data_IF_205321976928
#
_entry.id   IF_205321976928
#
_cell.length_a   1.000
_cell.length_b   1.000
_cell.length_c   1.000
_cell.angle_alpha   90.00
_cell.angle_beta   90.00
_cell.angle_gamma   90.00
#
_symmetry.space_group_name_H-M   'P 1'
#
loop_
_entity.id
_entity.type
_entity.pdbx_description
1 polymer ?
#
# COMPACT_ATOMS: atom_id res chain seq x y z
N UNK A 1 33.94 -23.50 58.98
CA UNK A 1 32.33 -22.58 58.40
C UNK A 1 32.74 -22.43 56.74
N UNK A 2 32.00 -23.44 55.95
CA UNK A 2 32.33 -23.27 54.26
C UNK A 2 32.32 -21.55 53.72
N UNK A 3 32.55 -21.03 52.84
CA UNK A 3 32.29 -19.89 52.35
C UNK A 3 31.06 -19.87 51.14
N UNK A 4 30.24 -19.07 51.63
CA UNK A 4 29.03 -18.83 50.86
C UNK A 4 29.47 -18.09 49.91
N UNK A 5 29.03 -19.05 48.94
CA UNK A 5 29.35 -18.93 47.18
C UNK A 5 27.52 -17.50 46.95
N UNK A 6 28.48 -16.53 47.11
CA UNK A 6 27.50 -15.63 46.39
C UNK A 6 27.94 -16.15 44.95
N UNK A 7 26.57 -16.38 43.83
CA UNK A 7 26.37 -16.31 42.43
C UNK A 7 25.76 -15.37 42.66
N UNK A 8 26.58 -14.52 41.47
CA UNK A 8 26.21 -12.74 40.81
C UNK A 8 25.09 -13.14 39.90
N UNK A 9 24.01 -12.80 40.09
CA UNK A 9 22.78 -13.49 39.15
C UNK A 9 23.10 -11.61 38.27
N UNK A 10 23.95 -12.32 37.18
CA UNK A 10 24.77 -10.86 36.15
C UNK A 10 24.15 -11.28 34.70
N UNK A 11 23.11 -11.99 34.57
CA UNK A 11 22.48 -11.83 33.42
C UNK A 11 21.12 -11.58 33.23
N UNK A 12 20.93 -10.29 34.03
CA UNK A 12 20.23 -9.50 33.73
C UNK A 12 20.19 -9.22 31.96
N UNK A 13 19.02 -10.34 31.18
CA UNK A 13 19.06 -10.05 29.36
C UNK A 13 18.51 -8.25 29.81
N UNK A 14 19.35 -7.70 28.56
CA UNK A 14 18.61 -6.54 28.54
C UNK A 14 16.95 -6.60 27.99
N UNK A 15 16.30 -6.51 28.93
CA UNK A 15 14.52 -6.76 28.71
C UNK A 15 14.39 -5.53 27.31
N UNK A 16 14.77 -5.74 25.79
CA UNK A 16 14.25 -4.81 25.48
C UNK A 16 12.73 -3.88 25.45
N UNK A 17 12.84 -3.00 26.00
CA UNK A 17 10.85 -2.14 26.36
C UNK A 17 10.91 -2.23 24.60
N UNK A 18 9.88 -3.17 24.17
CA UNK A 18 9.12 -2.46 23.24
C UNK A 18 7.85 -1.68 23.51
N UNK A 19 8.08 -1.16 23.32
CA UNK A 19 6.66 0.23 23.67
C UNK A 19 5.77 0.15 22.66
N UNK A 20 4.64 -0.94 22.41
CA UNK A 20 3.67 -0.70 21.58
C UNK A 20 2.49 0.04 21.79
N UNK A 21 1.82 0.66 20.89
CA UNK A 21 0.90 1.58 21.33
C UNK A 21 -0.37 0.84 20.49
N UNK A 22 -1.76 1.06 20.53
CA UNK A 22 -2.48 1.04 20.03
C UNK A 22 -2.82 3.07 19.57
N UNK A 23 -2.95 2.78 18.87
CA UNK A 23 -3.40 4.29 18.13
C UNK A 23 -4.61 3.99 17.46
N UNK A 24 -5.27 5.39 17.64
CA UNK A 24 -6.85 5.81 16.81
C UNK A 24 -6.99 7.28 16.45
N UNK A 25 -6.65 7.41 15.09
CA UNK A 25 -6.75 8.59 14.36
C UNK A 25 -8.35 8.80 13.79
N UNK A 26 -8.43 10.25 14.28
CA UNK A 26 -9.47 10.58 13.12
C UNK A 26 -8.96 11.31 12.25
N UNK A 27 -9.89 11.26 10.92
CA UNK A 27 -8.90 12.37 10.26
C UNK A 27 -9.97 12.82 9.30
N UNK A 28 -9.94 14.40 8.51
CA UNK A 28 -11.11 14.79 7.54
C UNK A 28 -11.43 13.41 6.49
N UNK A 29 -12.65 12.67 6.55
CA UNK A 29 -12.97 11.88 6.15
C UNK A 29 -12.91 10.87 6.29
N UNK A 30 -11.91 10.29 7.02
CA UNK A 30 -11.81 9.03 7.50
C UNK A 30 -11.23 8.63 9.03
N UNK A 31 -10.71 7.76 8.96
CA UNK A 31 -9.79 7.40 9.98
C UNK A 31 -8.67 6.39 10.11
N UNK A 32 -8.02 6.57 10.98
CA UNK A 32 -6.95 5.38 11.27
C UNK A 32 -6.55 4.57 12.37
N UNK A 33 -6.50 3.30 12.70
CA UNK A 33 -6.58 3.15 13.83
C UNK A 33 -5.44 1.33 13.95
N UNK A 34 -4.80 1.24 14.87
CA UNK A 34 -3.45 -0.22 15.09
C UNK A 34 -3.06 0.26 16.29
N UNK A 35 -1.72 -0.78 15.74
CA UNK A 35 -0.78 -0.74 16.86
C UNK A 35 0.66 -0.41 16.40
N UNK A 36 1.40 0.38 16.82
CA UNK A 36 2.63 0.99 16.89
C UNK A 36 3.34 0.17 17.60
N UNK A 37 4.42 -0.04 17.39
CA UNK A 37 5.34 -0.29 18.20
C UNK A 37 6.75 0.30 17.83
N UNK A 38 7.67 1.03 18.46
CA UNK A 38 8.81 2.00 18.51
C UNK A 38 10.34 1.12 18.88
N UNK A 39 11.09 0.84 17.99
CA UNK A 39 12.22 0.14 17.94
C UNK A 39 13.61 0.83 17.64
N UNK A 40 14.46 0.66 18.11
CA UNK A 40 15.84 1.23 17.78
C UNK A 40 15.68 1.72 16.14
N UNK A 41 15.75 2.55 15.81
CA UNK A 41 15.80 2.98 14.39
C UNK A 41 14.81 2.10 13.04
N UNK A 42 13.75 2.00 14.22
CA UNK A 42 12.53 1.18 12.95
C UNK A 42 11.06 1.28 13.81
N UNK A 43 10.13 1.58 13.09
CA UNK A 43 8.75 1.74 13.48
C UNK A 43 7.88 0.00 12.94
N UNK A 44 7.47 -0.78 14.08
CA UNK A 44 6.86 -1.66 13.49
C UNK A 44 5.32 -1.07 13.62
N UNK A 45 4.68 -1.78 12.19
CA UNK A 45 3.09 -1.75 12.19
C UNK A 45 2.30 -2.73 12.64
N UNK A 46 1.26 -3.08 12.77
CA UNK A 46 0.69 -4.25 13.01
C UNK A 46 -1.29 -4.02 13.37
N UNK A 47 -1.69 -4.91 12.52
CA UNK A 47 -3.41 -4.58 12.70
C UNK A 47 -3.78 -3.76 12.35
N UNK A 48 -3.42 -2.47 11.63
CA UNK A 48 -3.82 -1.51 10.97
C UNK A 48 -4.95 -1.85 10.11
N UNK A 49 -5.74 -0.88 10.49
CA UNK A 49 -6.88 -0.41 9.53
C UNK A 49 -7.39 1.10 9.04
N UNK A 50 -7.37 1.49 8.07
CA UNK A 50 -7.74 2.81 7.65
C UNK A 50 -8.49 3.02 6.02
N UNK A 51 -9.49 4.28 6.43
CA UNK A 51 -10.31 4.45 5.29
C UNK A 51 -9.88 5.61 5.17
N UNK A 52 -10.23 5.91 3.50
CA UNK A 52 -9.95 7.64 3.61
C UNK A 52 -10.77 7.60 2.13
N UNK A 53 -10.84 9.00 1.39
CA UNK A 53 -11.20 9.15 -0.16
C UNK A 53 -9.91 8.86 -0.85
N UNK A 54 -10.34 8.36 -1.73
CA UNK A 54 -9.31 8.01 -2.88
C UNK A 54 -8.52 9.54 -3.33
N UNK A 55 -9.28 10.76 -3.08
CA UNK A 55 -8.59 11.71 -3.35
C UNK A 55 -7.09 12.56 -2.50
N UNK A 56 -7.32 11.78 -1.40
CA UNK A 56 -6.17 12.26 -0.38
C UNK A 56 -5.24 11.54 -0.78
N UNK A 57 -5.37 9.79 -0.92
CA UNK A 57 -4.65 8.62 -1.45
C UNK A 57 -3.66 9.42 -2.72
N UNK A 58 -4.44 9.99 -3.72
CA UNK A 58 -4.04 10.24 -4.79
C UNK A 58 -3.00 11.36 -4.98
N UNK A 59 -3.43 12.22 -4.14
CA UNK A 59 -2.24 13.42 -3.94
C UNK A 59 -1.67 13.50 -3.67
N UNK A 60 -0.88 12.38 -2.79
CA UNK A 60 0.28 11.60 -2.21
C UNK A 60 1.37 11.24 -3.64
N UNK A 61 0.36 10.60 -4.72
CA UNK A 61 1.13 10.18 -6.08
C UNK A 61 0.91 10.42 -7.51
N UNK A 62 0.05 11.43 -7.56
CA UNK A 62 0.37 12.09 -8.59
C UNK A 62 -1.47 12.87 -8.41
N UNK A 63 -1.33 14.26 -8.72
CA UNK A 63 -2.15 14.77 -8.68
C UNK A 63 -3.34 15.05 -9.88
N UNK A 64 -4.44 13.79 -9.33
CA UNK A 64 -5.44 13.46 -10.52
C UNK A 64 -6.81 13.64 -9.61
N UNK A 65 -7.61 13.77 -10.22
CA UNK A 65 -8.57 14.03 -9.56
C UNK A 65 -9.61 13.00 -9.86
N UNK A 66 -8.81 11.74 -8.92
CA UNK A 66 -10.01 10.68 -8.54
C UNK A 66 -10.92 11.35 -7.62
N UNK A 67 -12.32 10.53 -7.09
CA UNK A 67 -13.36 10.12 -6.32
C UNK A 67 -13.30 8.95 -6.25
N UNK A 68 -13.82 8.59 -4.83
CA UNK A 68 -13.94 7.57 -4.35
C UNK A 68 -13.35 7.04 -2.95
N UNK A 69 -13.43 5.91 -2.77
CA UNK A 69 -13.07 5.48 -1.06
C UNK A 69 -11.89 4.33 -0.81
N UNK A 70 -10.91 4.63 -0.28
CA UNK A 70 -9.70 4.00 -0.24
C UNK A 70 -9.90 3.20 1.47
N UNK A 71 -9.88 2.02 1.35
CA UNK A 71 -9.37 1.06 2.45
C UNK A 71 -8.02 0.52 2.70
N UNK A 72 -7.45 0.36 3.91
CA UNK A 72 -6.26 0.06 3.82
C UNK A 72 -6.60 -0.43 5.04
N UNK A 73 -5.90 -2.25 4.61
CA UNK A 73 -5.39 -2.58 5.44
C UNK A 73 -3.95 -3.60 5.62
N UNK A 74 -3.31 -3.50 7.01
CA UNK A 74 -1.90 -3.68 7.34
C UNK A 74 -1.77 -4.33 8.21
N UNK A 75 -1.39 -6.10 7.82
CA UNK A 75 -1.06 -7.31 8.79
C UNK A 75 -0.18 -6.63 9.51
N UNK A 76 1.18 -6.56 9.01
CA UNK A 76 2.62 -5.95 9.39
C UNK A 76 3.02 -5.29 8.93
N UNK A 77 3.61 -4.24 9.01
CA UNK A 77 4.67 -3.48 8.40
C UNK A 77 5.92 -3.36 9.14
N UNK A 78 7.47 -3.49 8.62
CA UNK A 78 8.45 -2.36 9.48
C UNK A 78 8.48 -1.46 8.51
N UNK A 79 8.71 -0.36 9.19
CA UNK A 79 9.64 0.85 8.40
C UNK A 79 11.22 1.13 9.00
N UNK A 80 11.82 1.56 8.41
CA UNK A 80 13.21 2.04 8.50
C UNK A 80 13.12 3.23 7.55
N UNK A 81 14.23 4.65 8.57
CA UNK A 81 14.32 5.80 7.76
C UNK A 81 13.36 6.30 6.90
N UNK A 82 12.04 5.69 7.70
CA UNK A 82 10.65 6.53 6.86
C UNK A 82 10.33 5.87 5.93
N UNK A 83 10.97 4.79 5.21
CA UNK A 83 10.93 3.67 4.36
C UNK A 83 10.47 2.32 4.75
N UNK A 84 9.07 1.64 3.61
CA UNK A 84 8.85 0.31 4.23
C UNK A 84 10.15 -0.86 3.78
N UNK A 85 10.16 -1.43 4.84
CA UNK A 85 11.30 -2.48 4.68
C UNK A 85 10.34 -3.65 4.71
N UNK A 86 9.78 -3.86 5.27
CA UNK A 86 8.81 -5.55 4.80
C UNK A 86 7.05 -4.73 5.04
N UNK A 87 5.80 -5.06 4.47
CA UNK A 87 4.56 -4.93 4.20
C UNK A 87 3.93 -6.39 3.77
N UNK A 88 2.90 -6.17 4.58
CA UNK A 88 1.59 -7.16 4.22
C UNK A 88 0.57 -6.67 4.21
N UNK A 89 0.12 -6.31 3.06
CA UNK A 89 -1.21 -5.22 3.26
C UNK A 89 -2.45 -4.96 2.18
N UNK A 90 -3.31 -4.89 2.17
CA UNK A 90 -4.22 -4.99 1.20
C UNK A 90 -4.89 -2.96 1.39
N UNK A 91 -4.66 -2.95 -0.22
CA UNK A 91 -5.33 -1.39 -0.09
C UNK A 91 -6.10 -2.03 -0.96
N UNK A 92 -7.71 -1.31 -1.03
CA UNK A 92 -8.99 -1.35 -1.58
C UNK A 92 -9.29 -0.23 -1.69
N UNK A 93 -9.32 0.24 -3.05
CA UNK A 93 -10.01 1.43 -3.69
C UNK A 93 -11.72 0.98 -4.72
N UNK A 94 -12.93 1.50 -3.87
CA UNK A 94 -13.72 1.19 -3.96
C UNK A 94 -14.57 2.40 -4.97
N UNK A 95 -15.38 2.60 -5.83
CA UNK A 95 -15.99 3.68 -6.45
C UNK A 95 -15.40 4.63 -7.20
N UNK A 96 -14.20 3.95 -7.91
CA UNK A 96 -13.08 5.04 -8.21
C UNK A 96 -13.53 5.38 -9.58
N UNK A 97 -13.81 6.60 -9.35
CA UNK A 97 -14.20 7.88 -10.76
C UNK A 97 -13.09 8.89 -11.06
N UNK A 98 -12.94 8.90 -11.90
CA UNK A 98 -12.47 10.20 -12.77
C UNK A 98 -13.38 11.42 -13.28
N UNK A 99 -13.26 12.37 -12.29
CA UNK A 99 -14.04 13.64 -12.66
C UNK A 99 -13.29 14.56 -13.07
N UNK A 100 -13.47 14.54 -14.42
CA UNK A 100 -13.05 15.55 -15.58
C UNK A 100 -14.53 15.95 -16.01
N UNK A 101 -14.30 16.78 -17.31
CA UNK A 101 -15.73 17.23 -18.65
C UNK A 101 -17.01 16.46 -18.29
N UNK A 102 -16.52 14.79 -18.09
CA UNK A 102 -17.66 14.01 -17.35
C UNK A 102 -16.86 13.34 -16.73
N UNK A 103 -18.28 12.85 -15.88
CA UNK A 103 -17.49 11.76 -14.87
C UNK A 103 -17.72 9.97 -15.58
N UNK A 104 -16.56 9.71 -15.19
CA UNK A 104 -16.17 8.35 -15.88
C UNK A 104 -15.79 7.27 -14.47
N UNK A 105 -16.79 6.55 -14.29
CA UNK A 105 -16.87 5.33 -13.33
C UNK A 105 -15.69 4.69 -14.16
N UNK A 106 -14.77 4.27 -13.26
CA UNK A 106 -13.88 3.55 -13.29
C UNK A 106 -13.97 1.94 -12.86
N UNK A 107 -14.36 1.86 -11.62
CA UNK A 107 -14.95 0.66 -10.58
C UNK A 107 -13.59 0.31 -9.82
N UNK A 108 -13.90 -0.39 -9.14
CA UNK A 108 -12.80 -1.11 -7.98
C UNK A 108 -12.38 -1.71 -8.25
N UNK A 109 -10.74 -0.98 -7.10
CA UNK A 109 -9.58 -2.20 -7.54
C UNK A 109 -9.16 -2.44 -6.23
N UNK A 110 -7.79 -3.45 -6.40
CA UNK A 110 -7.30 -3.71 -5.59
C UNK A 110 -5.35 -3.54 -5.30
N UNK A 111 -4.56 -3.15 -4.73
CA UNK A 111 -3.41 -3.59 -4.58
C UNK A 111 -2.63 -4.35 -2.92
N UNK A 112 -2.24 -5.44 -3.28
CA UNK A 112 -2.24 -6.37 -2.79
C UNK A 112 -0.51 -6.77 -2.45
N UNK A 113 0.53 -6.12 -1.33
CA UNK A 113 1.55 -6.48 -0.74
C UNK A 113 1.41 -7.90 0.13
N UNK A 114 1.55 -8.85 -0.46
CA UNK A 114 2.28 -10.41 0.23
C UNK A 114 4.08 -10.48 0.25
N UNK A 115 4.23 -10.63 1.33
CA UNK A 115 5.36 -11.24 2.02
C UNK A 115 5.98 -12.42 1.12
N UNK A 116 5.30 -12.87 0.69
CA UNK A 116 5.86 -14.42 -0.39
C UNK A 116 6.20 -13.50 -2.05
N UNK A 117 5.38 -12.51 -2.04
CA UNK A 117 5.95 -11.55 -3.13
C UNK A 117 7.30 -11.32 -2.88
N UNK A 118 7.94 -10.85 -2.18
CA UNK A 118 8.76 -9.77 -1.76
C UNK A 118 10.16 -10.57 -1.76
N UNK A 119 11.28 -10.00 -2.82
CA UNK A 119 12.39 -10.32 -2.43
C UNK A 119 12.94 -9.63 -1.45
N UNK A 120 14.37 -10.03 -1.39
CA UNK A 120 15.09 -8.98 0.08
C UNK A 120 15.76 -7.93 -0.65
N UNK A 121 15.27 -7.33 -1.57
CA UNK A 121 15.57 -5.91 -2.08
C UNK A 121 14.16 -5.13 -2.73
N UNK A 122 13.45 -6.11 -2.65
CA UNK A 122 11.96 -5.18 -3.49
C UNK A 122 10.74 -5.59 -2.49
N UNK A 123 9.97 -4.95 -2.20
CA UNK A 123 8.54 -5.25 -2.09
C UNK A 123 7.66 -4.81 -2.95
N UNK A 124 6.86 -6.15 -3.62
CA UNK A 124 6.04 -5.96 -5.23
C UNK A 124 4.35 -6.23 -3.94
N UNK A 125 3.89 -5.06 -4.82
CA UNK A 125 2.67 -4.83 -4.74
C UNK A 125 2.10 -5.53 -5.96
N UNK A 126 0.63 -6.21 -6.10
CA UNK A 126 0.13 -6.74 -7.04
C UNK A 126 -1.35 -6.08 -7.10
N UNK A 127 -1.32 -5.15 -8.32
CA UNK A 127 -2.87 -4.67 -8.62
C UNK A 127 -3.88 -5.58 -9.44
N UNK A 128 -4.58 -5.19 -9.20
CA UNK A 128 -5.94 -5.86 -9.87
C UNK A 128 -7.20 -5.04 -9.97
N UNK A 129 -7.93 -5.27 -11.02
CA UNK A 129 -9.50 -4.78 -10.21
C UNK A 129 -10.22 -5.95 -9.70
N UNK A 130 -11.13 -5.64 -9.05
CA UNK A 130 -12.43 -6.33 -8.52
C UNK A 130 -13.88 -6.78 -9.18
N UNK A 131 -13.84 -5.07 -10.00
CA UNK A 131 -15.38 -4.51 -10.46
C UNK A 131 -15.31 -3.48 -11.29
N UNK A 132 -14.86 -3.84 -12.64
CA UNK A 132 -14.19 -2.41 -13.25
C UNK A 132 -14.48 -2.20 -14.52
N UNK A 133 -14.80 -1.32 -15.13
CA UNK A 133 -15.05 -0.83 -16.63
C UNK A 133 -13.81 -1.17 -17.13
N UNK A 134 -12.74 -1.19 -16.31
CA UNK A 134 -11.09 -1.68 -16.82
C UNK A 134 -10.81 -2.77 -16.32
N UNK A 135 -10.41 -3.57 -17.50
CA UNK A 135 -9.36 -4.85 -16.88
C UNK A 135 -8.14 -4.06 -16.88
N UNK A 136 -7.47 -4.46 -15.09
CA UNK A 136 -6.09 -4.02 -14.57
C UNK A 136 -5.77 -5.06 -14.16
N UNK A 137 -4.33 -5.55 -14.77
CA UNK A 137 -3.23 -6.20 -13.98
C UNK A 137 -2.06 -5.69 -14.49
N UNK A 138 -1.23 -5.80 -13.01
CA UNK A 138 0.44 -5.09 -12.61
C UNK A 138 0.67 -5.08 -11.71
N UNK A 139 1.43 -4.44 -11.44
CA UNK A 139 2.68 -4.46 -10.22
C UNK A 139 2.86 -3.14 -9.84
N UNK A 140 3.23 -2.56 -8.51
CA UNK A 140 4.20 -1.83 -7.50
C UNK A 140 5.68 -2.37 -7.41
N UNK A 141 6.18 -2.29 -7.34
CA UNK A 141 7.82 -2.17 -6.21
C UNK A 141 8.51 -1.20 -5.91
N UNK A 142 8.29 -1.27 -4.71
CA UNK A 142 9.01 -0.60 -3.79
C UNK A 142 10.30 -0.93 -3.76
N UNK A 143 11.24 0.17 -3.96
CA UNK A 143 12.83 0.34 -4.60
C UNK A 143 13.22 0.25 -2.72
N UNK A 144 15.01 -0.11 -2.40
CA UNK A 144 15.50 0.22 -1.47
C UNK A 144 16.08 1.40 -1.18
N UNK A 145 16.29 2.21 -2.25
CA UNK A 145 16.85 3.71 -2.98
C UNK A 145 15.58 4.30 -2.21
N UNK A 146 14.39 4.18 -1.59
CA UNK A 146 12.88 4.88 -1.56
C UNK A 146 12.13 5.62 -2.96
N UNK A 147 12.39 4.30 -4.02
CA UNK A 147 11.86 4.63 -5.19
C UNK A 147 10.83 3.92 -5.24
N UNK A 148 10.05 4.18 -6.45
CA UNK A 148 8.94 3.36 -6.74
C UNK A 148 8.69 3.09 -8.21
N UNK A 149 8.50 1.73 -8.59
CA UNK A 149 8.52 1.55 -9.92
C UNK A 149 6.28 1.06 -10.06
N UNK A 150 5.80 1.34 -11.27
CA UNK A 150 4.82 0.84 -11.54
C UNK A 150 4.53 0.43 -12.83
N UNK A 151 4.09 -0.61 -12.91
CA UNK A 151 3.83 -1.10 -14.31
C UNK A 151 2.62 -2.07 -14.33
N UNK A 152 1.70 -1.49 -15.46
CA UNK A 152 0.28 -1.60 -15.02
C UNK A 152 -0.27 -1.65 -16.36
N UNK A 153 -0.80 -2.91 -16.87
CA UNK A 153 -1.45 -3.26 -18.09
C UNK A 153 -3.06 -3.14 -18.45
N UNK A 154 -3.53 -2.32 -18.85
CA UNK A 154 -4.66 -1.83 -19.11
C UNK A 154 -6.13 -2.34 -20.32
N UNK A 155 -6.57 -2.66 -20.10
CA UNK A 155 -7.99 -3.29 -21.16
C UNK A 155 -9.43 -2.59 -21.18
N UNK A 156 -9.71 -1.55 -21.45
CA UNK A 156 -10.88 -0.92 -21.21
C UNK A 156 -12.14 -1.98 -21.98
N UNK A 157 -13.40 -1.56 -21.19
CA UNK A 157 -14.07 -3.30 -21.67
C UNK A 157 -14.63 -2.06 -22.85
N UNK A 158 -15.42 -3.49 -23.53
CA UNK A 158 -15.70 -3.27 -24.96
C UNK A 158 -16.51 -1.57 -25.62
N UNK A 159 -17.65 -1.31 -24.34
CA UNK A 159 -18.79 -0.35 -24.39
C UNK A 159 -17.97 0.88 -24.12
N UNK A 160 -16.63 0.86 -23.25
CA UNK A 160 -15.89 2.16 -23.51
C UNK A 160 -14.74 2.14 -24.14
N UNK A 161 -14.34 1.58 -24.95
CA UNK A 161 -12.82 1.52 -25.35
C UNK A 161 -12.69 2.31 -26.54
N UNK A 162 -13.55 2.91 -27.66
CA UNK A 162 -13.21 4.66 -27.89
C UNK A 162 -13.20 5.59 -26.98
N UNK A 163 -13.69 5.37 -26.07
CA UNK A 163 -13.48 6.68 -24.94
C UNK A 163 -12.29 6.53 -24.49
N UNK A 164 -11.84 5.36 -24.07
CA UNK A 164 -10.47 5.04 -23.65
C UNK A 164 -9.46 5.58 -24.35
N UNK A 165 -9.97 4.79 -25.83
CA UNK A 165 -8.70 5.10 -27.27
C UNK A 165 -8.05 6.31 -26.89
N UNK A 166 -9.14 7.42 -27.28
CA UNK A 166 -9.12 8.88 -27.05
C UNK A 166 -8.34 9.32 -26.49
N UNK A 167 -8.45 9.11 -25.19
CA UNK A 167 -7.87 9.18 -23.93
C UNK A 167 -6.01 9.06 -23.91
N UNK A 168 -6.11 7.87 -24.00
CA UNK A 168 -4.71 6.61 -23.61
C UNK A 168 -4.42 6.91 -24.92
N UNK A 169 -4.65 7.83 -26.12
CA UNK A 169 -4.00 7.87 -27.66
C UNK A 169 -2.20 7.97 -27.68
N UNK A 170 -1.62 8.61 -26.80
CA UNK A 170 -0.06 8.36 -26.97
C UNK A 170 0.02 7.36 -25.26
N UNK A 171 -0.65 6.26 -25.22
CA UNK A 171 -0.30 5.32 -24.67
C UNK A 171 0.23 4.09 -25.06
N UNK A 172 1.56 3.07 -25.40
CA UNK A 172 2.07 2.31 -26.37
C UNK A 172 0.88 0.98 -25.62
N UNK A 173 0.44 0.44 -26.80
CA UNK A 173 -0.12 -1.04 -26.46
C UNK A 173 0.70 -1.90 -26.83
N UNK A 174 0.47 -3.22 -25.87
CA UNK A 174 1.46 -4.62 -26.20
C UNK A 174 0.72 -5.26 -27.19
N UNK A 175 1.15 -6.56 -27.54
CA UNK A 175 0.43 -7.68 -28.56
C UNK A 175 -0.81 -8.07 -28.07
N UNK A 176 -1.28 -7.87 -27.15
CA UNK A 176 -2.79 -8.04 -26.66
C UNK A 176 -3.78 -6.97 -26.77
N UNK A 177 -3.01 -5.97 -27.41
CA UNK A 177 -3.81 -4.37 -27.22
C UNK A 177 -4.13 -4.19 -25.80
N UNK A 178 -3.36 -4.29 -24.53
CA UNK A 178 -3.36 -3.35 -23.64
C UNK A 178 -2.86 -2.59 -23.34
N UNK A 179 -3.00 -1.27 -23.18
CA UNK A 179 -2.29 -0.13 -22.65
C UNK A 179 -1.05 -0.75 -21.62
N UNK A 180 -0.04 -0.02 -22.07
CA UNK A 180 1.56 0.20 -20.73
C UNK A 180 1.54 1.17 -20.21
N UNK A 181 1.06 1.43 -19.09
CA UNK A 181 1.33 2.15 -17.93
C UNK A 181 2.23 2.31 -17.20
#
# INVERSE_FOLDING_TARGET
>A
PPPIATHALHDALPIWLQLAYFLELQIPGGFARGVVALQPGSVALSNVSAGMPVAELARLIAPMNLQGQASIEIASARIVEQWPTRLDAVIRLGNVNLNQASEIALGDFQLVFDPADANAEEIVGKVSDLDALLDVDGRVVLLPERGYEVDLRVLPADAERERFDRMLRLVPKDEDGRYQL
#
